data_IF_134104021499
#
_entry.id   IF_134104021499
#
_cell.length_a   1.000
_cell.length_b   1.000
_cell.length_c   1.000
_cell.angle_alpha   90.00
_cell.angle_beta   90.00
_cell.angle_gamma   90.00
#
_symmetry.space_group_name_H-M   'P 1'
#
loop_
_entity.id
_entity.type
_entity.pdbx_description
1 polymer ?
#
# COMPACT_ATOMS: atom_id res chain seq x y z
N UNK A 1 -40.45 -37.77 21.03
CA UNK A 1 -40.97 -36.65 21.03
C UNK A 1 -40.03 -35.44 21.89
N UNK A 2 -38.93 -35.04 20.93
CA UNK A 2 -38.79 -33.45 21.85
C UNK A 2 -37.76 -33.28 20.70
N UNK A 3 -37.12 -31.92 20.36
CA UNK A 3 -37.10 -31.03 18.62
C UNK A 3 -35.43 -31.20 18.83
N UNK A 4 -35.17 -31.16 17.42
CA UNK A 4 -34.07 -30.20 16.64
C UNK A 4 -33.94 -29.09 16.57
N UNK A 5 -33.45 -28.30 17.52
CA UNK A 5 -33.51 -27.05 16.98
C UNK A 5 -31.92 -26.34 15.51
N UNK A 6 -32.63 -26.31 14.38
CA UNK A 6 -31.57 -25.91 13.54
C UNK A 6 -31.45 -24.65 13.25
N UNK A 7 -30.33 -24.27 13.80
CA UNK A 7 -30.17 -22.54 13.65
C UNK A 7 -29.71 -22.77 12.84
N UNK A 8 -30.15 -21.74 11.38
CA UNK A 8 -30.09 -21.21 10.33
C UNK A 8 -28.66 -20.18 10.29
N UNK A 9 -27.43 -20.40 10.34
CA UNK A 9 -26.59 -19.40 10.15
C UNK A 9 -27.07 -18.72 8.79
N UNK A 10 -27.51 -17.31 8.35
CA UNK A 10 -27.57 -16.58 7.26
C UNK A 10 -26.27 -16.44 6.97
N UNK A 11 -25.97 -16.90 5.37
CA UNK A 11 -25.43 -16.77 4.22
C UNK A 11 -25.46 -15.18 4.05
N UNK A 12 -24.98 -14.04 4.95
CA UNK A 12 -24.40 -12.95 3.71
C UNK A 12 -23.94 -12.93 2.90
N UNK A 13 -25.20 -12.69 1.68
CA UNK A 13 -24.49 -12.39 0.36
C UNK A 13 -23.59 -11.02 0.25
N UNK A 14 -22.57 -11.65 0.70
CA UNK A 14 -21.47 -10.44 -0.15
C UNK A 14 -21.93 -9.97 -1.78
N UNK A 15 -22.34 -8.55 -1.84
CA UNK A 15 -22.81 -8.44 -3.51
C UNK A 15 -21.30 -8.57 -3.90
N UNK A 16 -21.58 -9.02 -5.08
CA UNK A 16 -20.44 -9.00 -5.95
C UNK A 16 -20.72 -8.57 -7.39
N UNK A 17 -20.46 -6.62 -6.99
CA UNK A 17 -20.87 -5.88 -7.77
C UNK A 17 -20.14 -5.02 -8.20
N UNK A 18 -19.12 -4.51 -9.63
CA UNK A 18 -19.07 -3.58 -10.09
C UNK A 18 -17.89 -3.11 -9.25
N UNK A 19 -16.88 -2.43 -10.26
CA UNK A 19 -16.38 -1.75 -11.26
C UNK A 19 -15.33 -1.89 -12.29
N UNK A 20 -14.92 -2.21 -13.32
CA UNK A 20 -14.73 -0.76 -14.71
C UNK A 20 -13.41 -0.54 -14.38
N UNK A 21 -12.39 -0.93 -15.31
CA UNK A 21 -11.68 0.22 -15.97
C UNK A 21 -10.47 0.88 -14.84
N UNK A 22 -9.32 0.05 -14.90
CA UNK A 22 -8.31 1.00 -14.58
C UNK A 22 -7.49 0.97 -15.86
N UNK A 23 -7.52 2.32 -16.23
CA UNK A 23 -6.88 2.90 -17.27
C UNK A 23 -5.59 2.66 -17.44
N UNK A 24 -4.65 2.13 -18.37
CA UNK A 24 -3.09 2.56 -19.23
C UNK A 24 -3.28 4.08 -18.13
N UNK A 25 -2.04 4.39 -17.84
CA UNK A 25 -1.29 5.33 -17.27
C UNK A 25 0.43 5.61 -18.12
N UNK A 26 0.16 6.27 -18.96
CA UNK A 26 1.03 6.87 -19.51
C UNK A 26 2.35 7.05 -18.94
N UNK A 27 3.46 6.71 -19.47
CA UNK A 27 4.69 7.24 -19.70
C UNK A 27 4.94 8.42 -20.15
N UNK A 28 5.18 9.54 -18.93
CA UNK A 28 6.05 10.39 -19.25
C UNK A 28 7.32 10.75 -20.15
N UNK A 29 7.47 10.75 -21.05
CA UNK A 29 9.08 10.64 -21.80
C UNK A 29 9.37 12.34 -21.28
N UNK A 30 10.14 12.65 -20.69
CA UNK A 30 11.18 14.14 -20.85
C UNK A 30 12.42 13.86 -21.97
N UNK A 31 12.52 14.37 -22.71
CA UNK A 31 13.92 14.80 -23.45
C UNK A 31 14.10 16.04 -22.79
N UNK A 32 15.70 16.11 -22.59
CA UNK A 32 16.61 17.53 -22.48
C UNK A 32 17.91 17.65 -22.07
N UNK A 33 18.65 17.52 -23.28
CA UNK A 33 20.04 17.77 -23.01
C UNK A 33 20.11 19.50 -22.21
N UNK A 34 20.93 19.70 -21.38
CA UNK A 34 21.81 20.65 -21.46
C UNK A 34 22.57 21.04 -20.21
N UNK A 35 23.73 21.01 -20.53
CA UNK A 35 24.99 21.83 -20.15
C UNK A 35 25.04 23.12 -19.77
N UNK A 36 24.97 23.18 -18.67
CA UNK A 36 25.26 24.68 -18.36
C UNK A 36 25.70 24.70 -16.32
N UNK A 37 27.11 24.78 -16.65
CA UNK A 37 27.38 25.73 -15.37
C UNK A 37 27.05 26.36 -14.73
N UNK A 38 26.70 26.56 -13.43
CA UNK A 38 26.53 27.75 -12.69
C UNK A 38 26.46 27.20 -10.93
N UNK A 39 27.22 28.43 -10.39
CA UNK A 39 27.70 28.38 -9.28
C UNK A 39 27.08 27.91 -7.64
N UNK A 40 27.80 27.51 -6.92
CA UNK A 40 27.77 27.51 -5.42
C UNK A 40 26.54 28.36 -4.85
N UNK A 41 25.53 28.12 -4.69
CA UNK A 41 24.41 29.14 -4.38
C UNK A 41 24.31 28.51 -2.70
N UNK A 42 24.18 29.38 -1.57
CA UNK A 42 24.19 29.21 -0.37
C UNK A 42 22.82 28.42 0.16
N UNK A 43 23.52 27.67 0.92
CA UNK A 43 22.18 27.04 1.84
C UNK A 43 21.15 28.02 2.28
N UNK A 44 19.99 27.86 1.99
CA UNK A 44 18.75 28.71 2.04
C UNK A 44 18.74 27.74 3.16
N UNK A 45 18.37 27.75 4.34
CA UNK A 45 17.56 27.51 5.21
C UNK A 45 16.18 27.35 4.97
N UNK A 46 15.65 26.14 4.42
CA UNK A 46 14.21 26.40 4.36
C UNK A 46 13.50 26.57 5.61
N UNK A 47 12.56 27.80 5.27
CA UNK A 47 11.60 27.65 6.61
C UNK A 47 11.24 26.25 6.66
N UNK A 48 10.83 26.16 8.05
CA UNK A 48 10.53 24.84 8.57
C UNK A 48 8.93 24.94 8.42
N UNK A 49 8.18 23.80 7.58
CA UNK A 49 7.05 23.76 7.17
C UNK A 49 6.52 23.47 8.39
N UNK A 50 5.66 24.22 9.32
CA UNK A 50 5.34 24.29 10.27
C UNK A 50 4.53 22.71 10.35
N UNK A 51 5.26 21.70 10.69
CA UNK A 51 4.27 20.40 11.18
C UNK A 51 2.53 20.34 11.40
N UNK A 52 1.50 20.35 10.26
CA UNK A 52 0.58 20.51 10.80
C UNK A 52 -0.32 19.19 11.34
N UNK A 53 -0.87 19.49 12.68
CA UNK A 53 -0.91 18.40 13.62
C UNK A 53 -1.44 17.44 13.11
N UNK A 54 -1.80 16.38 13.09
CA UNK A 54 -2.64 15.41 12.83
C UNK A 54 -4.26 15.66 12.85
N UNK A 55 -5.09 15.92 11.63
CA UNK A 55 -6.39 15.91 11.54
C UNK A 55 -6.90 15.23 13.09
N UNK A 56 -7.05 15.75 13.90
CA UNK A 56 -8.04 15.31 15.20
C UNK A 56 -9.09 14.31 14.55
N UNK A 57 -9.23 12.97 15.38
CA UNK A 57 -10.05 12.19 15.32
C UNK A 57 -10.30 11.54 13.39
N UNK A 58 -9.08 11.58 12.41
CA UNK A 58 -8.71 10.57 11.55
C UNK A 58 -7.07 10.28 11.83
N UNK A 59 -7.38 8.38 11.73
CA UNK A 59 -6.64 7.62 12.05
C UNK A 59 -6.91 6.44 11.05
N UNK A 60 -5.58 5.83 10.92
CA UNK A 60 -5.66 4.18 10.14
C UNK A 60 -5.69 3.79 11.26
N UNK A 61 -6.07 2.40 12.06
CA UNK A 61 -5.87 1.87 13.25
C UNK A 61 -4.51 0.82 13.01
N UNK A 62 -3.80 0.42 13.71
CA UNK A 62 -2.96 -0.75 13.87
C UNK A 62 -3.37 -1.71 12.75
N UNK A 63 -2.86 -2.71 12.63
CA UNK A 63 -3.29 -3.84 12.69
C UNK A 63 -2.85 -5.21 13.71
N UNK A 64 -3.77 -5.76 13.43
CA UNK A 64 -3.94 -7.25 14.30
C UNK A 64 -1.99 -8.09 14.42
N UNK A 65 -1.56 -8.60 15.73
CA UNK A 65 -0.54 -9.64 15.38
C UNK A 65 -1.17 -10.27 14.77
N UNK A 66 0.03 -11.41 13.96
CA UNK A 66 -0.54 -12.43 13.78
C UNK A 66 -1.14 -13.01 12.28
N UNK A 67 -1.68 -14.45 12.24
CA UNK A 67 -2.32 -14.95 10.92
C UNK A 67 -3.56 -14.44 10.28
N UNK A 68 -3.87 -13.06 10.94
CA UNK A 68 -5.19 -12.70 10.85
C UNK A 68 -4.75 -10.99 10.20
N UNK A 69 -3.58 -10.67 10.26
CA UNK A 69 -3.09 -9.43 10.02
C UNK A 69 -3.73 -8.80 8.78
N UNK A 70 -3.43 -9.87 7.69
CA UNK A 70 -3.52 -9.52 6.55
C UNK A 70 -5.34 -9.14 5.99
N UNK A 71 -6.12 -10.07 6.93
CA UNK A 71 -7.91 -10.06 7.08
C UNK A 71 -8.42 -8.82 7.30
N UNK A 72 -7.38 -8.25 8.82
CA UNK A 72 -7.56 -6.91 9.06
C UNK A 72 -7.08 -6.14 7.63
N UNK A 73 -6.47 -5.87 7.19
CA UNK A 73 -5.69 -5.06 5.89
C UNK A 73 -7.21 -4.86 5.36
N UNK A 74 -7.37 -5.92 4.47
CA UNK A 74 -8.54 -6.17 3.73
C UNK A 74 -9.97 -5.50 4.14
N UNK A 75 -10.21 -5.83 5.38
CA UNK A 75 -11.39 -5.44 6.18
C UNK A 75 -11.50 -3.90 6.02
N UNK A 76 -10.48 -3.61 6.80
CA UNK A 76 -9.48 -1.55 6.93
C UNK A 76 -10.00 -0.88 5.38
N UNK A 77 -9.60 -1.47 4.34
CA UNK A 77 -10.09 -1.20 2.80
C UNK A 77 -10.84 -1.17 2.44
N UNK A 78 -11.94 -2.33 3.05
CA UNK A 78 -13.05 -1.85 2.44
C UNK A 78 -14.40 -1.46 2.93
N UNK A 79 -14.40 -1.35 4.58
CA UNK A 79 -15.30 -1.55 5.67
C UNK A 79 -15.31 -0.24 6.23
N UNK A 80 -15.99 0.72 5.78
CA UNK A 80 -16.09 2.28 6.33
C UNK A 80 -15.88 2.20 7.97
N UNK A 81 -16.65 1.29 8.86
CA UNK A 81 -16.55 0.71 10.02
C UNK A 81 -15.13 0.38 10.82
N UNK A 82 -14.14 -0.05 9.88
CA UNK A 82 -13.06 -0.64 10.30
C UNK A 82 -11.62 0.36 10.33
N UNK A 83 -12.32 1.87 9.93
CA UNK A 83 -11.61 2.90 9.38
C UNK A 83 -12.06 4.18 10.48
N UNK A 84 -11.06 4.90 11.39
CA UNK A 84 -11.36 6.00 12.14
C UNK A 84 -11.54 6.73 11.19
N UNK A 85 -12.56 7.93 10.89
CA UNK A 85 -13.14 8.54 9.75
C UNK A 85 -14.95 7.91 9.34
N UNK A 86 -15.10 7.15 9.36
CA UNK A 86 -16.69 6.44 9.44
C UNK A 86 -16.67 6.33 7.08
N UNK A 87 -15.43 6.28 6.84
CA UNK A 87 -15.28 6.22 5.50
C UNK A 87 -14.03 4.78 5.02
N UNK A 88 -14.43 4.21 3.89
CA UNK A 88 -12.93 2.99 3.78
C UNK A 88 -11.89 3.67 3.10
N UNK A 89 -10.56 2.72 3.68
CA UNK A 89 -9.59 3.51 3.20
C UNK A 89 -9.18 3.82 1.43
N UNK A 90 -10.21 2.88 0.56
CA UNK A 90 -10.19 3.42 -0.90
C UNK A 90 -10.87 4.56 -1.02
N UNK A 91 -11.83 4.99 -0.48
CA UNK A 91 -12.84 6.33 -0.75
C UNK A 91 -12.20 7.63 0.20
N UNK A 92 -10.96 7.12 1.02
CA UNK A 92 -10.15 8.53 1.86
C UNK A 92 -9.69 9.46 0.39
N UNK A 93 -10.14 11.22 1.33
CA UNK A 93 -9.48 11.71 0.00
C UNK A 93 -8.29 12.29 0.61
N UNK A 94 -7.70 12.48 -0.60
CA UNK A 94 -6.31 12.76 -0.89
C UNK A 94 -5.32 13.64 0.56
N UNK A 95 -6.13 14.37 0.85
CA UNK A 95 -5.13 15.44 1.84
C UNK A 95 -4.98 14.55 3.12
N UNK A 96 -5.95 13.67 3.44
CA UNK A 96 -5.83 13.01 4.52
C UNK A 96 -4.46 11.98 4.72
N UNK A 97 -4.15 11.41 3.65
CA UNK A 97 -2.74 10.64 3.66
C UNK A 97 -1.69 11.16 2.50
N UNK A 98 -1.49 12.27 2.73
CA UNK A 98 -0.25 13.09 1.49
C UNK A 98 0.29 14.32 2.55
N UNK A 99 0.95 15.09 1.97
CA UNK A 99 1.47 16.28 2.95
C UNK A 99 2.35 15.61 4.29
N UNK A 100 2.17 15.84 5.51
CA UNK A 100 2.21 15.55 6.75
C UNK A 100 1.90 14.18 7.16
N UNK A 101 1.09 14.20 6.70
CA UNK A 101 -0.05 12.86 7.17
C UNK A 101 0.82 11.52 6.22
N UNK A 102 1.62 11.61 5.19
CA UNK A 102 1.96 10.73 4.22
C UNK A 102 3.15 9.92 4.84
N UNK A 103 3.95 10.38 5.75
CA UNK A 103 4.43 8.86 6.69
C UNK A 103 3.49 8.39 7.66
N UNK A 104 2.91 8.69 8.32
CA UNK A 104 1.77 8.04 9.26
C UNK A 104 0.63 7.74 8.77
N UNK A 105 0.04 8.11 7.74
CA UNK A 105 -1.35 7.48 7.22
C UNK A 105 -0.76 6.40 5.19
N UNK A 106 0.04 7.71 4.96
CA UNK A 106 0.15 7.25 3.30
C UNK A 106 1.01 5.62 3.24
N UNK A 107 1.55 5.45 4.41
CA UNK A 107 2.79 4.14 4.43
C UNK A 107 1.30 3.29 5.26
N UNK A 108 0.72 3.14 5.69
CA UNK A 108 -0.38 2.72 6.27
C UNK A 108 -1.49 1.94 4.89
N UNK A 109 -1.76 3.03 4.52
CA UNK A 109 -3.08 3.18 3.19
C UNK A 109 -1.71 2.16 2.20
N UNK A 110 -1.28 2.39 2.03
CA UNK A 110 -0.09 1.83 0.74
C UNK A 110 -0.08 0.30 0.86
N UNK A 111 0.07 -0.51 2.27
CA UNK A 111 0.41 -1.83 2.77
C UNK A 111 -1.02 -2.25 2.34
N UNK A 112 -2.18 -1.90 2.90
CA UNK A 112 -3.17 -2.40 3.25
C UNK A 112 -3.53 -2.20 1.62
N UNK A 113 -3.62 -1.07 0.76
CA UNK A 113 -4.16 -1.42 -0.83
C UNK A 113 -3.47 -2.37 -1.66
N UNK A 114 -1.77 -2.86 -0.96
CA UNK A 114 -1.27 -3.54 -2.21
C UNK A 114 -1.74 -5.12 -1.85
N UNK A 115 -1.71 -5.20 -0.34
CA UNK A 115 -2.45 -6.35 0.06
C UNK A 115 -3.71 -7.05 -0.30
N UNK A 116 -4.87 -6.00 -0.50
CA UNK A 116 -6.17 -5.97 -0.77
C UNK A 116 -6.03 -6.64 -2.11
N UNK A 117 -5.48 -5.33 -2.90
CA UNK A 117 -5.53 -5.57 -4.55
C UNK A 117 -4.94 -6.58 -5.09
N UNK A 118 -3.83 -7.53 -4.15
CA UNK A 118 -3.02 -8.87 -4.42
C UNK A 118 -3.66 -10.21 -3.69
N UNK A 119 -4.63 -10.26 -3.03
CA UNK A 119 -5.93 -10.95 -2.61
C UNK A 119 -6.93 -11.34 -3.53
N UNK A 120 -7.60 -9.88 -3.76
CA UNK A 120 -8.55 -9.73 -5.29
C UNK A 120 -7.96 -10.58 -6.61
N UNK A 121 -6.82 -10.19 -6.83
CA UNK A 121 -6.04 -11.07 -7.91
C UNK A 121 -5.94 -12.26 -7.99
N UNK A 122 -6.09 -12.92 -6.59
CA UNK A 122 -5.94 -14.52 -6.38
C UNK A 122 -7.37 -14.42 -6.30
N UNK A 123 -8.43 -14.03 -6.49
CA UNK A 123 -10.13 -14.26 -6.35
C UNK A 123 -10.66 -14.08 -5.49
N UNK A 124 -9.51 -13.61 -4.27
CA UNK A 124 -9.99 -13.55 -3.19
C UNK A 124 -10.50 -15.14 -2.42
N UNK A 125 -9.72 -15.44 -2.75
CA UNK A 125 -9.76 -17.23 -1.99
C UNK A 125 -8.59 -17.42 -1.03
N UNK A 126 -8.80 -17.42 0.44
CA UNK A 126 -7.81 -17.55 1.28
C UNK A 126 -6.89 -18.55 1.22
N UNK A 127 -6.93 -19.15 0.45
CA UNK A 127 -6.53 -21.13 0.88
C UNK A 127 -5.46 -20.63 -0.13
N UNK A 128 -5.61 -20.10 -1.64
CA UNK A 128 -4.53 -19.35 -2.80
C UNK A 128 -3.89 -18.65 -2.26
N UNK A 129 -4.57 -17.54 -1.50
CA UNK A 129 -3.59 -16.44 -1.09
C UNK A 129 -2.47 -16.85 0.16
N UNK A 130 -3.10 -17.78 0.89
CA UNK A 130 -1.97 -18.61 1.73
C UNK A 130 -0.73 -19.32 1.33
N UNK A 131 -1.46 -20.14 0.23
CA UNK A 131 -0.25 -21.09 -0.75
C UNK A 131 0.26 -20.57 -1.27
N UNK A 132 -0.05 -19.31 -1.60
CA UNK A 132 1.07 -18.21 -2.52
C UNK A 132 1.97 -17.24 -1.44
N UNK A 133 1.51 -17.06 -0.22
CA UNK A 133 2.67 -16.13 0.51
C UNK A 133 2.21 -16.63 1.77
N UNK A 134 2.98 -17.69 2.20
CA UNK A 134 2.80 -18.23 3.65
C UNK A 134 3.75 -17.13 4.57
N UNK A 135 4.45 -16.06 4.43
CA UNK A 135 4.25 -14.98 4.95
C UNK A 135 2.95 -14.39 5.85
N UNK A 136 1.70 -14.12 4.86
CA UNK A 136 0.53 -14.08 5.30
C UNK A 136 0.54 -14.56 6.75
N UNK A 137 1.03 -15.54 7.28
CA UNK A 137 0.74 -16.32 8.79
C UNK A 137 1.67 -15.64 9.84
N UNK A 138 2.28 -14.66 9.21
CA UNK A 138 3.54 -13.99 10.39
C UNK A 138 2.70 -12.56 10.64
N UNK A 139 2.73 -11.55 9.84
CA UNK A 139 2.87 -10.09 9.94
C UNK A 139 2.53 -9.75 8.58
N UNK A 140 1.50 -8.59 8.72
CA UNK A 140 1.36 -8.08 7.67
C UNK A 140 2.41 -6.82 6.55
N UNK A 141 3.61 -6.81 6.99
CA UNK A 141 4.81 -5.91 6.75
C UNK A 141 5.19 -7.18 6.19
N UNK A 142 5.71 -8.47 6.36
CA UNK A 142 6.30 -9.49 5.61
C UNK A 142 6.00 -9.76 4.70
N UNK A 143 4.60 -9.99 4.46
CA UNK A 143 3.56 -10.18 3.70
C UNK A 143 3.55 -9.05 2.17
N UNK A 144 4.08 -7.68 2.68
CA UNK A 144 3.99 -6.97 1.77
C UNK A 144 5.29 -6.93 1.42
N UNK A 145 6.03 -7.02 2.07
CA UNK A 145 7.30 -7.27 1.32
C UNK A 145 7.61 -8.06 0.69
N UNK A 146 7.00 -9.59 0.39
CA UNK A 146 6.96 -10.35 -0.04
C UNK A 146 6.14 -10.26 -1.25
N UNK A 147 5.15 -9.53 -1.30
CA UNK A 147 4.62 -8.95 -2.56
C UNK A 147 4.93 -8.30 -3.51
N UNK A 148 5.34 -7.20 -2.93
CA UNK A 148 6.80 -6.59 -3.50
C UNK A 148 7.97 -7.16 -4.18
N UNK A 149 8.36 -7.60 -3.61
CA UNK A 149 9.64 -8.36 -3.80
C UNK A 149 9.16 -9.24 -5.33
N UNK A 150 7.89 -10.04 -5.36
CA UNK A 150 6.80 -11.09 -6.60
C UNK A 150 7.07 -9.58 -7.37
N UNK A 151 6.36 -8.65 -7.09
CA UNK A 151 6.24 -7.08 -8.42
C UNK A 151 7.27 -6.60 -9.17
N UNK A 152 8.60 -6.61 -8.34
CA UNK A 152 9.76 -6.28 -8.70
C UNK A 152 10.45 -7.19 -9.65
N UNK A 153 10.37 -8.54 -9.62
CA UNK A 153 10.64 -9.79 -10.29
C UNK A 153 10.19 -10.07 -11.87
N UNK A 154 8.79 -9.66 -11.33
CA UNK A 154 7.83 -9.69 -12.83
C UNK A 154 8.04 -8.26 -13.60
N UNK A 155 9.01 -6.90 -13.32
CA UNK A 155 9.01 -5.65 -13.67
C UNK A 155 7.71 -4.83 -13.30
N UNK A 156 6.79 -4.87 -12.91
CA UNK A 156 6.04 -4.41 -12.39
C UNK A 156 5.99 -3.31 -11.95
N UNK A 157 7.45 -3.09 -11.06
CA UNK A 157 7.92 -1.95 -10.70
C UNK A 157 9.22 -1.95 -10.74
N UNK A 158 9.62 -0.54 -11.12
CA UNK A 158 10.87 -0.40 -11.18
C UNK A 158 11.64 -0.09 -9.60
N UNK A 159 12.39 -0.75 -9.32
CA UNK A 159 13.11 -0.38 -8.50
C UNK A 159 13.78 0.66 -8.27
N UNK A 160 13.64 1.45 -7.75
CA UNK A 160 14.73 2.88 -7.75
C UNK A 160 15.90 2.80 -7.67
N UNK A 161 16.26 2.97 -9.07
CA UNK A 161 17.83 2.63 -9.27
C UNK A 161 18.35 4.12 -8.70
N UNK A 162 19.22 3.63 -7.99
CA UNK A 162 20.21 4.91 -7.06
C UNK A 162 20.71 5.29 -8.46
N UNK A 163 20.85 6.89 -8.39
CA UNK A 163 21.41 8.13 -9.03
C UNK A 163 22.88 7.52 -9.50
N UNK A 164 23.63 6.59 -8.41
CA UNK A 164 25.05 6.47 -8.13
C UNK A 164 25.18 5.05 -8.71
N UNK A 165 24.17 4.24 -9.60
CA UNK A 165 24.73 3.28 -10.06
C UNK A 165 24.63 2.26 -9.13
N UNK A 166 24.32 0.95 -9.59
CA UNK A 166 24.81 -0.66 -8.86
C UNK A 166 26.84 0.02 -8.47
N UNK A 167 26.49 -0.76 -7.19
CA UNK A 167 28.18 -0.79 -6.49
C UNK A 167 28.78 -0.92 -7.36
N UNK A 168 29.24 -2.01 -7.84
CA UNK A 168 30.33 -2.94 -9.12
C UNK A 168 30.40 -1.87 -10.30
N UNK A 169 29.21 -1.02 -10.34
CA UNK A 169 29.63 0.02 -11.83
C UNK A 169 30.42 1.06 -11.06
N UNK A 170 30.47 1.75 -9.75
CA UNK A 170 31.15 2.52 -9.03
C UNK A 170 32.39 1.94 -8.92
N UNK A 171 32.50 0.93 -8.90
CA UNK A 171 34.23 -0.12 -8.12
C UNK A 171 34.65 0.05 -9.87
N UNK A 172 34.88 0.14 -10.82
CA UNK A 172 35.14 0.09 -12.21
C UNK A 172 35.55 1.64 -12.85
N UNK A 173 34.80 2.37 -12.36
CA UNK A 173 34.98 3.90 -12.88
C UNK A 173 35.93 4.89 -11.80
N UNK A 174 36.79 4.08 -10.43
CA UNK A 174 38.03 4.74 -10.02
C UNK A 174 39.49 4.17 -10.21
N UNK A 175 39.41 4.02 -11.87
CA UNK A 175 40.85 3.84 -11.87
C UNK A 175 41.52 4.51 -13.18
#
# INVERSE_FOLDING_TARGET
MSNVHTQAFGLEHVSVTRWRKFGHMDSNGITGRGGGGRPHSAHRHSAGTKKNAPTPGIGIPDLPHGLEAWRAAVKQWEDPAASIGGKALKDWPEEWYTGDMRTINGVKRKIRKVITIKFYRLHGDDGVFLEKYPEANREAEPLFDAIQRGREARGEITGRTSKNGQPEVRASASR
#
